data_IF_860369883366
#
_entry.id   IF_860369883366
#
_cell.length_a   1.000
_cell.length_b   1.000
_cell.length_c   1.000
_cell.angle_alpha   90.00
_cell.angle_beta   90.00
_cell.angle_gamma   90.00
#
_symmetry.space_group_name_H-M   'P 1'
#
loop_
_entity.id
_entity.type
_entity.pdbx_description
1 polymer ?
#
# COMPACT_ATOMS: atom_id res chain seq x y z
N UNK A 1 2.59 -13.92 -26.89
CA UNK A 1 2.52 -14.86 -28.00
C UNK A 1 2.65 -14.48 -29.65
N UNK A 2 1.97 -13.25 -30.22
CA UNK A 2 2.57 -13.28 -31.34
C UNK A 2 3.82 -13.03 -31.72
N UNK A 3 4.37 -12.05 -30.73
CA UNK A 3 5.85 -12.16 -30.63
C UNK A 3 7.07 -13.32 -30.67
N UNK A 4 6.68 -14.48 -30.19
CA UNK A 4 7.17 -15.51 -29.99
C UNK A 4 7.16 -16.11 -31.59
N UNK A 5 5.92 -16.67 -31.38
CA UNK A 5 5.82 -17.20 -33.24
C UNK A 5 6.17 -16.53 -34.02
N UNK A 6 6.55 -15.07 -34.09
CA UNK A 6 7.16 -13.90 -35.12
C UNK A 6 8.70 -14.69 -35.18
N UNK A 7 9.10 -14.35 -34.39
CA UNK A 7 10.40 -14.77 -34.21
C UNK A 7 11.16 -15.99 -34.58
N UNK A 8 10.08 -17.52 -33.98
CA UNK A 8 10.18 -18.86 -34.25
C UNK A 8 10.03 -18.58 -35.89
N UNK A 9 9.34 -18.16 -36.08
CA UNK A 9 8.70 -18.49 -37.94
C UNK A 9 10.56 -17.86 -38.40
N UNK A 10 10.91 -16.84 -38.17
CA UNK A 10 12.09 -15.90 -38.65
C UNK A 10 13.43 -16.70 -38.21
N UNK A 11 13.66 -17.66 -37.23
CA UNK A 11 14.56 -18.37 -37.39
C UNK A 11 14.53 -19.42 -37.70
N UNK A 12 13.54 -19.96 -38.00
CA UNK A 12 13.46 -21.43 -39.35
C UNK A 12 13.68 -21.17 -40.33
N UNK A 13 13.63 -19.72 -40.85
CA UNK A 13 13.94 -19.21 -42.42
C UNK A 13 15.29 -18.43 -41.83
N UNK A 14 16.28 -18.17 -41.24
CA UNK A 14 16.88 -17.16 -40.85
C UNK A 14 18.28 -18.12 -41.77
N UNK A 15 19.02 -17.65 -43.12
CA UNK A 15 20.45 -18.09 -43.75
C UNK A 15 21.34 -18.18 -42.33
N UNK A 16 22.44 -18.61 -43.04
CA UNK A 16 23.57 -18.64 -42.55
C UNK A 16 24.40 -17.57 -41.87
N UNK A 17 24.17 -16.81 -42.85
CA UNK A 17 24.45 -14.76 -43.28
C UNK A 17 23.92 -14.05 -42.11
N UNK A 18 22.77 -14.22 -41.86
CA UNK A 18 21.61 -13.87 -41.04
C UNK A 18 21.83 -14.10 -39.80
N UNK A 19 22.24 -15.42 -39.51
CA UNK A 19 22.39 -16.03 -38.04
C UNK A 19 22.38 -14.94 -37.01
N UNK A 20 23.70 -14.21 -37.27
CA UNK A 20 24.06 -13.21 -36.26
C UNK A 20 23.14 -12.18 -35.78
N UNK A 21 22.47 -11.92 -36.71
CA UNK A 21 20.78 -11.30 -36.33
C UNK A 21 19.87 -11.49 -35.81
N UNK A 22 19.75 -13.20 -36.46
CA UNK A 22 18.45 -13.77 -35.76
C UNK A 22 19.09 -13.97 -34.10
N UNK A 23 20.11 -14.47 -33.95
CA UNK A 23 20.71 -14.60 -32.30
C UNK A 23 20.58 -13.17 -31.64
N UNK A 24 20.60 -12.03 -31.78
CA UNK A 24 20.76 -10.66 -31.41
C UNK A 24 19.24 -10.56 -31.29
N UNK A 25 18.56 -10.81 -32.04
CA UNK A 25 16.58 -10.69 -31.85
C UNK A 25 16.10 -11.52 -30.87
N UNK A 26 16.46 -12.46 -30.88
CA UNK A 26 16.33 -13.75 -29.66
C UNK A 26 16.84 -13.32 -28.34
N UNK A 27 18.08 -12.94 -28.40
CA UNK A 27 18.54 -12.04 -27.31
C UNK A 27 17.65 -11.38 -26.64
N UNK A 28 17.09 -9.75 -27.77
CA UNK A 28 16.76 -8.81 -27.16
C UNK A 28 15.04 -9.51 -26.57
N UNK A 29 14.54 -10.26 -27.26
CA UNK A 29 12.88 -10.93 -27.21
C UNK A 29 12.75 -11.35 -25.70
N UNK A 30 13.93 -12.37 -25.38
CA UNK A 30 14.06 -12.50 -23.68
C UNK A 30 14.58 -11.63 -23.10
N UNK A 31 15.19 -10.46 -23.31
CA UNK A 31 15.49 -9.22 -22.51
C UNK A 31 13.99 -8.78 -22.07
N UNK A 32 13.84 -8.35 -23.20
CA UNK A 32 12.09 -7.33 -23.46
C UNK A 32 11.51 -8.45 -22.45
N UNK A 33 11.13 -9.65 -22.70
CA UNK A 33 10.26 -10.49 -21.33
C UNK A 33 10.84 -10.78 -20.08
N UNK A 34 11.77 -10.79 -20.14
CA UNK A 34 12.47 -10.38 -18.38
C UNK A 34 12.63 -9.40 -17.90
N UNK A 35 12.96 -8.35 -18.72
CA UNK A 35 12.72 -6.53 -17.81
C UNK A 35 11.82 -5.96 -17.87
N UNK A 36 10.32 -6.76 -18.97
CA UNK A 36 8.87 -6.46 -17.89
C UNK A 36 8.83 -6.90 -17.01
N UNK A 37 8.95 -7.72 -16.61
CA UNK A 37 8.89 -8.34 -14.89
C UNK A 37 9.43 -7.89 -14.11
N UNK A 38 10.60 -6.71 -14.42
CA UNK A 38 11.01 -6.11 -13.25
C UNK A 38 10.49 -4.62 -13.50
N UNK A 39 9.65 -4.78 -12.17
CA UNK A 39 8.70 -3.23 -12.00
C UNK A 39 9.52 -2.63 -11.30
N UNK A 40 9.86 -1.38 -11.26
CA UNK A 40 10.60 -0.51 -10.26
C UNK A 40 9.38 0.60 -10.24
N UNK A 41 9.71 0.85 -8.80
CA UNK A 41 8.78 1.69 -7.98
C UNK A 41 9.59 3.11 -7.84
N UNK A 42 9.63 3.87 -8.47
CA UNK A 42 10.23 4.99 -8.85
C UNK A 42 10.47 5.69 -7.65
N UNK A 43 9.33 5.76 -6.34
CA UNK A 43 9.14 6.81 -5.12
C UNK A 43 9.90 5.97 -3.99
N UNK A 44 11.20 6.91 -3.74
CA UNK A 44 11.72 6.06 -2.66
C UNK A 44 10.78 5.88 -1.17
N UNK A 45 9.90 6.94 -1.10
CA UNK A 45 8.71 7.06 0.10
C UNK A 45 7.23 6.86 -0.77
N UNK A 46 7.06 5.81 -1.63
CA UNK A 46 5.92 4.91 -1.50
C UNK A 46 5.87 4.17 -0.50
N UNK A 47 4.39 4.40 0.09
CA UNK A 47 3.63 3.55 0.96
C UNK A 47 3.21 1.85 0.14
N UNK A 48 3.39 1.26 1.49
CA UNK A 48 2.63 -0.04 1.19
C UNK A 48 1.37 -0.13 0.10
N UNK A 49 0.02 0.79 0.12
CA UNK A 49 -0.70 1.03 -0.40
C UNK A 49 -0.01 1.34 -1.85
N UNK A 50 0.76 2.15 -1.94
CA UNK A 50 0.95 2.12 -3.36
C UNK A 50 1.84 0.85 -4.11
N UNK A 51 2.88 0.26 -3.30
CA UNK A 51 3.15 -1.26 -3.78
C UNK A 51 1.88 -2.21 -4.13
N UNK A 52 1.19 -2.41 -3.08
CA UNK A 52 0.46 -3.37 -3.61
C UNK A 52 -0.97 -2.88 -4.64
N UNK A 53 -1.03 -1.19 -4.69
CA UNK A 53 -1.51 -1.19 -6.15
C UNK A 53 -1.37 -1.40 -7.20
N UNK A 54 0.47 -1.27 -7.33
CA UNK A 54 1.39 -1.79 -8.70
C UNK A 54 0.95 -2.67 -8.33
N UNK A 55 1.26 -3.78 -7.75
CA UNK A 55 1.46 -5.31 -8.21
C UNK A 55 -0.28 -5.63 -8.46
N UNK A 56 -1.26 -5.20 -8.12
CA UNK A 56 -2.19 -5.05 -8.58
C UNK A 56 -2.41 -5.13 -10.13
N UNK A 57 -2.46 -3.77 -10.47
CA UNK A 57 -2.02 -3.17 -11.44
C UNK A 57 -1.77 -3.92 -13.03
N UNK A 58 -0.45 -5.04 -12.51
CA UNK A 58 0.72 -5.46 -13.03
C UNK A 58 -0.15 -6.80 -13.14
N UNK A 59 -1.01 -7.36 -12.20
CA UNK A 59 -1.68 -8.62 -12.50
C UNK A 59 -2.46 -8.76 -13.44
N UNK A 60 -2.75 -9.48 -14.32
CA UNK A 60 -3.62 -9.90 -15.58
C UNK A 60 -4.86 -10.11 -14.67
N UNK A 61 -5.94 -10.07 -15.27
CA UNK A 61 -6.85 -10.38 -15.02
C UNK A 61 -7.45 -12.19 -14.39
N UNK A 62 -7.70 -12.71 -13.50
CA UNK A 62 -7.89 -14.14 -13.09
C UNK A 62 -6.92 -14.53 -13.33
N UNK A 63 -5.52 -14.12 -12.30
CA UNK A 63 -4.35 -14.35 -12.28
C UNK A 63 -4.60 -14.37 -11.12
N UNK A 64 -3.23 -14.72 -10.29
CA UNK A 64 -3.33 -14.56 -8.67
C UNK A 64 -1.32 -14.20 -8.44
N UNK A 65 -1.47 -13.60 -7.37
CA UNK A 65 0.33 -13.15 -7.17
C UNK A 65 0.53 -13.91 -5.93
N UNK A 66 1.88 -14.67 -6.14
CA UNK A 66 2.34 -15.33 -4.85
C UNK A 66 3.57 -14.81 -4.49
N UNK A 67 3.79 -13.93 -3.27
CA UNK A 67 5.08 -13.50 -3.19
C UNK A 67 5.73 -14.56 -2.73
N UNK A 68 7.44 -14.89 -2.78
CA UNK A 68 7.96 -16.11 -2.43
C UNK A 68 8.86 -15.37 -1.41
N UNK A 69 9.33 -14.24 -1.26
CA UNK A 69 10.31 -13.44 -0.40
C UNK A 69 10.33 -11.63 -0.70
N UNK A 70 11.09 -11.63 0.32
CA UNK A 70 11.16 -9.83 0.35
C UNK A 70 12.57 -9.82 0.52
N UNK A 71 13.21 -8.65 0.00
CA UNK A 71 14.73 -8.47 0.32
C UNK A 71 14.41 -6.90 1.17
N UNK A 72 14.88 -6.72 1.94
CA UNK A 72 14.95 -5.01 2.53
C UNK A 72 13.83 -4.75 3.56
N UNK A 73 13.87 -5.34 4.68
CA UNK A 73 12.41 -4.85 5.53
C UNK A 73 12.88 -3.71 5.93
N UNK A 74 13.30 -2.77 5.47
CA UNK A 74 12.91 -1.12 6.04
C UNK A 74 12.16 0.20 5.56
N UNK A 75 11.84 0.92 6.02
CA UNK A 75 11.06 2.13 5.15
C UNK A 75 9.73 1.13 4.62
N UNK A 76 9.46 1.26 3.29
CA UNK A 76 8.75 1.04 2.06
C UNK A 76 8.82 -0.50 2.19
N UNK A 77 9.43 -1.03 2.45
CA UNK A 77 9.05 -2.70 2.31
C UNK A 77 8.62 -3.35 3.76
N UNK A 78 9.11 -2.31 4.91
CA UNK A 78 8.31 -2.52 6.21
C UNK A 78 6.66 -2.14 6.53
N UNK A 79 6.68 -1.17 5.40
CA UNK A 79 5.39 -0.70 5.11
C UNK A 79 4.45 -1.58 4.52
N UNK A 80 5.04 -2.30 3.78
CA UNK A 80 4.12 -2.91 3.03
C UNK A 80 4.06 -4.56 3.53
N UNK A 81 4.65 -4.84 4.30
CA UNK A 81 4.74 -5.64 5.63
C UNK A 81 3.57 -5.28 6.75
N UNK A 82 3.82 -4.32 6.94
CA UNK A 82 2.46 -3.81 7.96
C UNK A 82 1.05 -4.10 7.38
N UNK A 83 0.89 -3.30 5.63
CA UNK A 83 -0.76 -3.87 5.29
C UNK A 83 -0.97 -5.16 5.27
N UNK A 84 0.43 -6.23 5.48
CA UNK A 84 -0.37 -7.48 5.50
C UNK A 84 -0.87 -7.89 6.74
N UNK A 85 -0.32 -7.19 7.85
CA UNK A 85 -0.21 -7.61 9.39
C UNK A 85 -1.85 -6.96 9.67
N UNK A 86 -1.90 -6.01 9.24
CA UNK A 86 -3.25 -5.26 9.36
C UNK A 86 -4.06 -5.72 8.72
N UNK A 87 -4.20 -6.88 7.26
CA UNK A 87 -4.56 -7.73 6.60
C UNK A 87 -5.45 -8.91 7.59
N UNK A 88 -4.45 -9.39 8.28
CA UNK A 88 -4.21 -10.63 8.66
C UNK A 88 -5.24 -10.17 10.47
N UNK A 89 -5.33 -9.26 11.14
CA UNK A 89 -6.08 -8.73 11.95
C UNK A 89 -7.39 -8.25 11.70
N UNK A 90 -7.61 -7.77 10.21
CA UNK A 90 -8.96 -7.64 9.89
C UNK A 90 -9.48 -8.85 9.67
N UNK A 91 -9.00 -9.66 8.53
CA UNK A 91 -9.65 -11.22 8.11
C UNK A 91 -10.07 -12.04 9.60
N UNK A 92 -8.97 -11.89 10.57
CA UNK A 92 -9.18 -12.89 11.59
C UNK A 92 -10.72 -12.04 12.53
N UNK A 93 -10.65 -10.49 12.75
CA UNK A 93 -11.81 -9.96 13.02
C UNK A 93 -13.19 -10.23 12.51
N UNK A 94 -12.80 -10.12 11.28
CA UNK A 94 -14.32 -10.22 10.50
C UNK A 94 -14.52 -12.00 10.07
N UNK A 95 -13.86 -12.32 10.24
CA UNK A 95 -14.16 -14.06 10.46
C UNK A 95 -15.13 -14.26 11.70
N UNK A 96 -14.48 -13.37 12.71
CA UNK A 96 -15.66 -13.63 14.01
C UNK A 96 -17.43 -12.95 13.91
N UNK A 97 -17.30 -12.35 13.02
CA UNK A 97 -18.61 -11.60 12.56
C UNK A 97 -19.36 -12.98 12.04
N UNK A 98 -18.78 -13.65 11.80
CA UNK A 98 -19.67 -15.05 11.07
C UNK A 98 -20.20 -16.12 11.80
N UNK A 99 -19.32 -16.18 13.38
CA UNK A 99 -19.01 -17.06 14.27
C UNK A 99 -21.09 -17.03 15.13
N UNK A 100 -21.34 -18.12 15.29
CA UNK A 100 -22.68 -18.08 15.79
C UNK A 100 -22.28 -18.11 17.41
N UNK A 101 -21.04 -17.83 18.04
CA UNK A 101 -21.19 -17.56 19.28
C UNK A 101 -21.07 -15.65 19.50
N UNK A 102 -22.54 -14.96 20.17
CA UNK A 102 -22.55 -13.96 20.11
C UNK A 102 -21.15 -13.29 21.16
N UNK A 103 -20.39 -13.97 22.00
CA UNK A 103 -19.10 -13.00 22.19
C UNK A 103 -18.06 -13.40 21.66
N UNK A 104 -17.87 -14.24 20.51
CA UNK A 104 -17.14 -13.88 19.41
C UNK A 104 -17.23 -12.81 18.01
N UNK A 105 -18.62 -12.98 17.72
CA UNK A 105 -19.36 -11.54 17.04
C UNK A 105 -19.20 -10.19 17.77
N UNK A 106 -19.03 -10.22 18.85
CA UNK A 106 -19.08 -8.67 19.89
C UNK A 106 -17.23 -8.45 19.82
N UNK A 107 -16.47 -9.88 20.22
CA UNK A 107 -15.30 -9.30 19.76
C UNK A 107 -14.82 -8.97 18.33
N UNK A 108 -15.13 -9.63 17.59
CA UNK A 108 -14.69 -9.16 16.31
C UNK A 108 -14.99 -7.82 15.69
N UNK A 109 -16.50 -7.20 16.37
CA UNK A 109 -17.22 -6.08 16.03
C UNK A 109 -16.00 -5.07 17.02
N UNK A 110 -15.76 -5.44 18.18
CA UNK A 110 -14.66 -4.07 18.98
C UNK A 110 -13.42 -4.12 18.41
N UNK A 111 -12.81 -5.14 17.60
CA UNK A 111 -11.47 -4.93 16.89
C UNK A 111 -11.67 -4.16 15.68
N UNK A 112 -13.00 -4.69 14.94
CA UNK A 112 -12.72 -3.89 13.81
C UNK A 112 -13.43 -2.28 14.06
N UNK A 113 -14.47 -2.11 15.09
CA UNK A 113 -14.58 -0.77 15.25
C UNK A 113 -13.29 -0.02 15.68
N UNK A 114 -12.20 -0.07 16.29
CA UNK A 114 -11.14 0.16 16.89
C UNK A 114 -10.16 0.12 15.80
N UNK A 115 -10.66 -0.57 14.65
CA UNK A 115 -8.94 -1.06 13.83
C UNK A 115 -9.43 0.01 12.72
N UNK A 116 -7.58 0.44 12.69
CA UNK A 116 -7.43 1.93 11.65
C UNK A 116 -6.46 1.69 10.43
N UNK A 117 -6.20 -0.42 10.90
CA UNK A 117 -5.28 -0.05 9.21
C UNK A 117 -6.13 -1.14 8.11
N UNK A 118 -7.24 -0.15 8.25
CA UNK A 118 -8.56 -0.57 7.16
C UNK A 118 -7.63 0.08 5.62
N UNK A 119 -7.03 -1.39 4.65
CA UNK A 119 -6.53 -1.08 3.37
C UNK A 119 -6.86 -1.65 1.83
N UNK A 120 -6.05 -1.58 0.87
CA UNK A 120 -6.93 -2.57 -0.10
C UNK A 120 -6.94 -4.24 -0.17
N UNK A 121 -5.83 -4.75 0.73
CA UNK A 121 -6.56 -5.78 0.96
C UNK A 121 -7.61 -6.52 1.44
N UNK A 122 -7.81 -5.52 2.77
CA UNK A 122 -9.52 -5.85 3.74
C UNK A 122 -10.41 -5.02 2.90
N UNK A 123 -10.97 -4.20 1.80
CA UNK A 123 -11.17 -3.24 1.46
C UNK A 123 -13.09 -5.08 0.74
N UNK A 124 -12.50 -6.09 0.10
CA UNK A 124 -13.59 -6.56 -0.68
C UNK A 124 -13.79 -7.52 0.40
N UNK A 125 -13.03 -8.18 1.01
CA UNK A 125 -13.06 -9.26 2.10
C UNK A 125 -14.16 -8.85 3.22
N UNK A 126 -13.58 -7.82 3.72
CA UNK A 126 -14.46 -7.10 4.88
C UNK A 126 -15.79 -6.65 4.66
N UNK A 127 -16.42 -5.85 3.13
CA UNK A 127 -17.31 -5.50 2.58
C UNK A 127 -18.37 -6.99 2.41
N UNK A 128 -17.68 -7.72 2.21
CA UNK A 128 -18.98 -9.03 1.58
C UNK A 128 -19.15 -9.76 3.04
N UNK A 129 -18.13 -10.15 3.95
CA UNK A 129 -18.53 -10.13 5.26
C UNK A 129 -19.28 -9.47 6.13
N UNK A 130 -19.09 -8.08 5.88
CA UNK A 130 -20.41 -7.02 6.60
C UNK A 130 -21.46 -7.36 5.96
N UNK A 131 -22.03 -7.58 5.04
CA UNK A 131 -22.68 -8.21 4.16
C UNK A 131 -23.52 -9.33 4.22
N UNK A 132 -22.58 -10.30 4.63
CA UNK A 132 -23.40 -11.67 5.00
C UNK A 132 -23.72 -11.46 6.53
N UNK A 133 -23.05 -10.93 7.59
CA UNK A 133 -22.84 -10.36 8.77
C UNK A 133 -24.41 -9.92 9.48
N UNK A 134 -24.38 -9.07 8.52
CA UNK A 134 -25.93 -8.28 8.51
C UNK A 134 -27.25 -9.18 8.64
N UNK A 135 -27.00 -10.32 8.60
CA UNK A 135 -28.17 -10.89 7.99
C UNK A 135 -28.29 -12.27 9.35
N UNK A 136 -26.82 -11.98 9.71
CA UNK A 136 -27.35 -13.31 11.23
C UNK A 136 -27.66 -12.50 12.04
N UNK A 137 -28.73 -13.47 13.13
CA UNK A 137 -29.33 -13.93 13.87
C UNK A 137 -28.49 -13.21 15.62
N UNK A 138 -27.43 -13.17 15.06
CA UNK A 138 -26.13 -12.34 16.33
C UNK A 138 -26.17 -11.24 16.00
N UNK A 139 -26.34 -10.28 15.21
CA UNK A 139 -26.27 -9.35 14.47
C UNK A 139 -27.85 -8.15 14.62
N UNK A 140 -28.90 -8.89 14.65
CA UNK A 140 -30.30 -8.30 14.69
C UNK A 140 -30.23 -6.91 15.65
N UNK A 141 -29.67 -6.78 16.64
CA UNK A 141 -29.79 -5.80 17.73
C UNK A 141 -29.50 -4.04 16.97
N UNK A 142 -30.06 -3.39 17.02
CA UNK A 142 -29.87 -1.79 17.20
C UNK A 142 -28.18 -1.13 17.58
N UNK A 143 -27.31 -1.98 18.59
CA UNK A 143 -26.39 -1.56 18.88
C UNK A 143 -25.26 -2.19 17.84
N UNK A 144 -25.78 -3.28 17.55
CA UNK A 144 -24.52 -4.16 16.61
C UNK A 144 -24.61 -3.36 15.25
N UNK A 145 -26.07 -3.30 14.73
CA UNK A 145 -26.42 -2.77 13.67
C UNK A 145 -25.46 -1.18 13.03
N UNK A 146 -25.65 -0.57 14.14
CA UNK A 146 -25.13 0.28 14.45
C UNK A 146 -23.58 0.31 14.38
N UNK A 147 -22.51 -0.13 15.01
CA UNK A 147 -21.36 -1.03 14.88
C UNK A 147 -21.19 -1.26 13.70
N UNK A 148 -21.90 -1.89 12.62
CA UNK A 148 -21.64 -2.30 11.52
C UNK A 148 -21.63 -1.30 10.40
N UNK A 149 -22.29 -0.27 10.56
CA UNK A 149 -22.54 0.64 9.93
C UNK A 149 -21.08 1.40 9.90
N UNK A 150 -21.54 1.73 11.44
CA UNK A 150 -19.53 2.91 11.38
C UNK A 150 -17.96 2.19 10.62
N UNK A 151 -18.08 0.61 11.30
CA UNK A 151 -17.44 -0.14 10.44
C UNK A 151 -17.39 0.28 8.96
N UNK A 152 -18.60 -0.01 8.01
CA UNK A 152 -18.49 0.12 6.95
C UNK A 152 -18.48 1.56 6.63
N UNK A 153 -18.21 2.79 7.13
CA UNK A 153 -18.20 4.44 7.33
C UNK A 153 -16.39 4.31 7.02
N UNK A 154 -15.48 3.42 8.22
CA UNK A 154 -14.48 4.14 8.57
C UNK A 154 -13.86 3.25 7.26
N UNK A 155 -14.33 2.07 6.62
CA UNK A 155 -13.64 1.30 5.61
C UNK A 155 -13.58 2.16 4.43
N UNK A 156 -14.95 2.77 3.86
CA UNK A 156 -15.22 3.55 3.12
C UNK A 156 -13.88 5.18 2.74
N UNK A 157 -14.05 5.42 4.07
CA UNK A 157 -13.65 6.90 4.37
C UNK A 157 -11.93 6.09 4.23
N UNK A 158 -11.27 5.12 5.08
CA UNK A 158 -9.81 4.71 4.07
C UNK A 158 -10.01 4.57 2.96
N UNK A 159 -10.81 3.81 2.14
CA UNK A 159 -10.48 3.63 0.91
C UNK A 159 -10.73 4.78 -0.13
N UNK A 160 -11.00 5.90 0.40
CA UNK A 160 -11.52 7.40 -0.39
C UNK A 160 -9.99 7.84 -0.14
N UNK A 161 -9.81 7.61 1.01
CA UNK A 161 -8.16 8.34 1.38
C UNK A 161 -6.96 7.66 0.86
N UNK A 162 -7.25 6.52 0.51
CA UNK A 162 -6.58 5.66 -0.73
C UNK A 162 -6.31 6.03 -1.33
N UNK A 163 -7.54 5.98 -2.13
CA UNK A 163 -7.84 6.23 -3.61
C UNK A 163 -7.19 7.67 -4.44
N UNK A 164 -7.37 8.73 -3.00
CA UNK A 164 -6.71 10.38 -3.49
C UNK A 164 -5.37 10.55 -3.21
N UNK A 165 -4.83 9.32 -2.50
CA UNK A 165 -3.19 9.66 -2.38
C UNK A 165 -2.21 8.93 -3.20
N UNK A 166 -3.57 7.77 -4.03
CA UNK A 166 -2.50 6.86 -5.27
C UNK A 166 -2.85 8.07 -6.71
N UNK A 167 -4.37 8.44 -6.26
CA UNK A 167 -4.65 9.02 -8.10
C UNK A 167 -3.21 10.86 -7.99
N UNK A 168 -3.24 11.55 -6.66
CA UNK A 168 -2.22 12.64 -6.58
C UNK A 168 -0.88 11.96 -6.86
N UNK A 169 -0.25 10.98 -6.26
CA UNK A 169 0.95 10.48 -6.03
C UNK A 169 1.48 10.55 -8.17
N UNK A 170 -0.05 10.16 -9.08
CA UNK A 170 0.63 10.32 -10.38
C UNK A 170 0.55 11.48 -11.06
N UNK A 171 -0.01 12.56 -10.23
CA UNK A 171 -0.02 13.77 -10.98
C UNK A 171 0.90 14.90 -10.34
N UNK A 172 1.79 15.06 -9.20
CA UNK A 172 2.11 15.88 -8.74
C UNK A 172 3.37 15.15 -8.99
N UNK A 173 4.47 14.64 -9.58
CA UNK A 173 5.64 14.01 -9.96
C UNK A 173 6.06 14.64 -10.96
N UNK A 174 5.68 15.44 -11.94
CA UNK A 174 5.94 15.88 -13.12
C UNK A 174 6.73 17.44 -12.80
N UNK A 175 6.21 18.13 -12.16
CA UNK A 175 6.71 19.72 -11.97
C UNK A 175 7.09 20.34 -10.81
N UNK A 176 6.55 20.01 -9.32
CA UNK A 176 6.86 20.27 -7.80
C UNK A 176 7.69 19.66 -7.41
N UNK A 177 7.97 18.69 -7.65
CA UNK A 177 9.13 17.96 -7.13
C UNK A 177 10.61 18.20 -7.47
N UNK A 178 10.47 19.01 -9.12
CA UNK A 178 11.41 19.16 -9.33
C UNK A 178 12.03 20.98 -8.88
N UNK A 179 11.05 21.39 -8.30
CA UNK A 179 11.31 23.09 -8.31
C UNK A 179 11.25 23.15 -6.31
N UNK A 180 10.86 21.42 -5.68
CA UNK A 180 10.64 21.70 -4.34
C UNK A 180 12.27 21.15 -4.10
N UNK A 181 12.76 20.09 -4.87
CA UNK A 181 14.46 19.57 -4.90
C UNK A 181 14.99 20.50 -4.45
N UNK A 182 14.93 21.56 -5.52
CA UNK A 182 16.13 23.25 -5.41
C UNK A 182 15.76 23.79 -3.85
N UNK A 183 15.08 23.63 -3.01
CA UNK A 183 14.94 24.57 -2.05
C UNK A 183 14.78 23.70 -1.19
N UNK A 184 14.22 22.39 -0.76
CA UNK A 184 14.55 21.90 0.47
C UNK A 184 15.90 21.47 1.06
N UNK A 185 17.46 22.08 0.20
CA UNK A 185 17.83 21.69 1.13
C UNK A 185 18.48 22.77 2.26
N UNK A 186 17.76 24.28 1.72
CA UNK A 186 18.01 25.54 2.45
C UNK A 186 17.47 25.13 4.04
N UNK A 187 16.05 24.36 3.76
CA UNK A 187 15.67 24.63 4.91
C UNK A 187 15.74 23.14 5.86
N UNK A 188 16.82 22.58 5.52
CA UNK A 188 16.63 21.04 6.57
C UNK A 188 16.94 21.22 7.84
N UNK A 189 18.21 22.51 7.89
CA UNK A 189 18.09 22.73 9.02
C UNK A 189 17.21 22.64 10.30
N UNK A 190 16.49 23.75 9.73
CA UNK A 190 15.41 24.23 10.76
C UNK A 190 14.48 22.68 10.98
N UNK A 191 13.82 21.84 9.86
CA UNK A 191 13.31 20.75 10.11
C UNK A 191 13.78 19.40 10.97
N UNK A 192 15.54 19.53 10.84
CA UNK A 192 16.08 18.38 11.35
C UNK A 192 15.79 18.53 12.69
N UNK A 193 15.40 19.99 13.77
CA UNK A 193 15.38 20.05 14.81
C UNK A 193 13.94 19.69 15.28
N UNK A 194 13.29 20.47 14.14
CA UNK A 194 11.46 19.67 14.62
C UNK A 194 11.49 18.37 14.67
N UNK A 195 12.07 17.71 13.82
CA UNK A 195 12.02 16.48 13.57
C UNK A 195 12.32 15.45 14.70
N UNK A 196 13.70 16.36 15.37
CA UNK A 196 14.01 14.85 16.67
C UNK A 196 13.22 15.60 17.82
N UNK A 197 12.49 16.54 18.09
CA UNK A 197 11.73 17.32 18.99
C UNK A 197 10.46 16.25 18.87
N UNK A 198 9.91 15.84 17.65
CA UNK A 198 8.52 15.18 17.37
C UNK A 198 8.84 13.81 17.75
N UNK A 199 10.13 13.36 17.30
CA UNK A 199 10.57 12.04 17.79
C UNK A 199 10.93 11.32 19.31
N UNK A 200 11.70 12.49 19.93
CA UNK A 200 11.33 12.61 21.54
C UNK A 200 10.13 12.50 21.92
N UNK A 201 9.09 13.33 21.42
CA UNK A 201 7.60 13.37 21.87
C UNK A 201 6.96 11.95 21.81
N UNK A 202 7.31 11.53 20.69
CA UNK A 202 6.94 10.01 20.16
C UNK A 202 7.15 8.90 21.39
N UNK A 203 8.63 9.31 21.53
CA UNK A 203 9.07 8.35 22.61
C UNK A 203 8.66 8.27 24.40
N UNK A 204 8.17 9.61 24.51
CA UNK A 204 7.96 10.32 25.75
C UNK A 204 6.39 9.42 25.89
N UNK A 205 5.12 9.84 24.83
CA UNK A 205 4.42 9.12 25.37
C UNK A 205 4.62 7.09 24.55
N UNK A 206 4.89 6.94 24.29
CA UNK A 206 5.30 5.77 24.17
C UNK A 206 5.33 5.38 25.88
N UNK A 207 6.62 6.01 26.59
CA UNK A 207 7.00 5.67 27.88
C UNK A 207 5.99 6.08 28.82
N UNK A 208 5.08 6.75 28.32
CA UNK A 208 4.33 7.73 29.15
C UNK A 208 2.98 6.31 29.20
N UNK A 209 2.53 5.35 28.47
CA UNK A 209 1.74 4.33 27.44
C UNK A 209 0.76 4.92 27.57
N UNK A 210 0.58 6.52 26.93
CA UNK A 210 -0.01 7.19 26.06
C UNK A 210 -0.95 6.48 24.69
N UNK A 211 0.27 6.02 24.09
CA UNK A 211 -0.21 5.57 22.72
C UNK A 211 0.66 4.45 22.70
N UNK A 212 0.21 3.04 22.03
CA UNK A 212 0.42 2.10 21.43
C UNK A 212 1.83 1.50 20.90
N UNK A 213 2.12 0.70 20.96
CA UNK A 213 3.88 0.41 20.05
C UNK A 213 3.29 0.64 18.91
N UNK A 214 1.79 -0.15 18.08
CA UNK A 214 1.92 0.16 17.03
C UNK A 214 1.39 1.27 16.22
N UNK A 215 0.55 2.19 17.21
CA UNK A 215 0.43 3.63 16.91
C UNK A 215 2.00 4.26 16.94
N UNK A 216 3.19 4.25 18.12
CA UNK A 216 4.22 4.84 17.40
C UNK A 216 4.79 4.31 16.44
N UNK A 217 4.93 3.12 16.27
CA UNK A 217 5.53 2.62 14.15
C UNK A 217 4.76 3.32 13.90
N UNK A 218 3.76 3.79 13.27
CA UNK A 218 2.60 4.68 12.10
C UNK A 218 3.51 6.38 12.34
N UNK A 219 3.66 6.73 13.63
CA UNK A 219 4.11 8.24 13.68
C UNK A 219 5.63 8.64 13.80
N UNK A 220 6.36 7.43 14.30
CA UNK A 220 7.73 7.32 14.00
C UNK A 220 7.50 7.18 12.75
N UNK A 221 7.34 6.44 11.83
CA UNK A 221 7.77 6.31 9.96
C UNK A 221 7.11 7.81 9.54
N UNK A 222 5.91 8.31 10.15
CA UNK A 222 5.64 9.20 9.66
C UNK A 222 6.69 10.79 9.56
N UNK A 223 7.43 10.55 10.58
CA UNK A 223 8.92 11.23 10.62
C UNK A 223 10.05 11.12 10.39
N UNK A 224 10.16 9.35 10.20
CA UNK A 224 10.64 8.83 8.96
C UNK A 224 10.86 9.14 7.23
N UNK A 225 9.52 9.16 6.92
CA UNK A 225 9.01 9.40 5.68
C UNK A 225 9.44 11.57 5.36
N UNK A 226 9.38 12.08 6.38
CA UNK A 226 9.75 13.55 6.19
C UNK A 226 11.41 13.57 6.54
N UNK A 227 12.17 12.53 6.66
CA UNK A 227 13.47 12.84 6.64
C UNK A 227 14.41 12.52 5.15
N UNK A 228 13.40 12.01 3.94
CA UNK A 228 13.79 11.58 3.25
C UNK A 228 13.33 12.48 2.15
N UNK A 229 13.44 14.05 1.94
CA UNK A 229 12.44 15.13 1.44
C UNK A 229 10.98 15.01 1.04
N UNK A 230 10.77 16.07 0.15
CA UNK A 230 9.29 16.30 -0.40
C UNK A 230 8.17 17.11 0.11
N UNK A 231 8.60 17.18 1.79
CA UNK A 231 8.10 17.87 2.68
C UNK A 231 7.54 19.30 2.50
N UNK A 232 8.59 19.90 1.47
CA UNK A 232 8.07 21.05 1.56
C UNK A 232 6.96 20.95 -0.02
N UNK A 233 7.24 20.50 -0.65
CA UNK A 233 6.22 19.99 -1.86
C UNK A 233 4.71 19.46 -1.44
N UNK A 234 4.79 18.73 -0.55
CA UNK A 234 3.44 18.40 0.09
C UNK A 234 2.85 19.33 0.85
N UNK A 235 3.37 20.16 1.94
CA UNK A 235 3.46 21.33 2.55
C UNK A 235 2.64 22.41 1.81
N UNK A 236 3.22 23.17 0.58
CA UNK A 236 2.97 24.02 -0.72
C UNK A 236 1.17 23.38 -0.94
N UNK A 237 1.51 22.40 -1.33
CA UNK A 237 0.00 21.44 -2.13
C UNK A 237 -0.65 21.34 -0.95
N UNK A 238 -0.64 21.08 0.30
CA UNK A 238 -1.72 21.12 1.56
C UNK A 238 -2.60 22.32 1.76
N UNK A 239 -1.63 23.54 1.14
CA UNK A 239 -1.71 24.91 1.17
C UNK A 239 -2.80 25.61 0.08
N UNK A 240 -2.40 25.03 -1.33
CA UNK A 240 -3.05 25.29 -2.20
C UNK A 240 -4.36 24.13 -2.21
N UNK A 241 -5.01 23.52 -1.75
CA UNK A 241 -6.02 22.34 -1.80
C UNK A 241 -6.84 22.49 -0.46
N UNK A 242 -6.34 24.09 -0.02
CA UNK A 242 -7.65 24.49 1.15
C UNK A 242 -8.50 25.77 0.54
#
# INVERSE_FOLDING_TARGET
WQQYETLKDRIQHCELSERAACERDFQQLLWDWFSAKLIVVDDPLASGEHILHTLWQRTPPGFHNRIMGIQNIKGTGLDFIYRWQDWEICYHAANKLLSDQVSEVNAGLRTLSGFQGYGQLCAEYLTDTLEKARHQPAMQSELQQAELAQIRSDLATSMNRISGQLHQQRQAQSMLERLAARIEPFLDAGDAVRRRKRADRIYRDLLAERISLQRTAQELQAVNKRQKGGWLAKKIRDRLLR
#
